data_IF_268314468519
#
_entry.id   IF_268314468519
#
_cell.length_a   1.000
_cell.length_b   1.000
_cell.length_c   1.000
_cell.angle_alpha   90.00
_cell.angle_beta   90.00
_cell.angle_gamma   90.00
#
_symmetry.space_group_name_H-M   'P 1'
#
loop_
_entity.id
_entity.type
_entity.pdbx_description
1 polymer ?
#
# COMPACT_ATOMS: atom_id res chain seq x y z
N UNK A 1 -14.78 12.76 27.23
CA UNK A 1 -13.43 12.50 26.26
C UNK A 1 -12.91 10.65 26.52
N UNK A 2 -13.58 9.96 25.73
CA UNK A 2 -12.57 8.74 25.37
C UNK A 2 -11.26 9.06 24.97
N UNK A 3 -10.21 8.55 25.67
CA UNK A 3 -8.71 9.20 25.58
C UNK A 3 -8.21 8.09 24.31
N UNK A 4 -8.60 7.63 23.62
CA UNK A 4 -8.16 7.10 22.45
C UNK A 4 -7.15 7.24 22.08
N UNK A 5 -5.85 6.17 21.58
CA UNK A 5 -4.39 6.63 21.15
C UNK A 5 -4.49 5.78 19.65
N UNK A 6 -4.33 6.57 18.96
CA UNK A 6 -4.04 6.09 17.07
C UNK A 6 -2.98 5.83 17.06
N UNK A 7 -2.46 4.69 16.07
CA UNK A 7 -0.76 4.62 15.65
C UNK A 7 -1.33 4.69 14.27
N UNK A 8 -0.95 5.72 13.27
CA UNK A 8 -0.87 6.04 11.76
C UNK A 8 0.00 5.84 11.01
N UNK A 9 0.32 5.02 9.90
CA UNK A 9 1.25 5.01 8.84
C UNK A 9 0.58 5.22 7.51
N UNK A 10 1.21 4.97 6.62
CA UNK A 10 1.13 5.30 5.39
C UNK A 10 2.12 4.13 4.63
N UNK A 11 1.92 4.01 3.16
CA UNK A 11 3.06 3.59 2.47
C UNK A 11 3.89 2.47 2.27
N UNK A 12 3.15 1.50 3.05
CA UNK A 12 3.86 0.39 3.41
C UNK A 12 4.78 -0.63 2.10
N UNK A 13 4.01 -0.47 1.17
CA UNK A 13 4.54 -1.06 0.11
C UNK A 13 5.08 -2.48 -0.09
N UNK A 14 4.00 -2.88 0.27
CA UNK A 14 4.18 -4.66 0.29
C UNK A 14 5.35 -5.20 1.52
N UNK A 15 5.91 -4.16 2.23
CA UNK A 15 6.92 -4.52 3.21
C UNK A 15 6.00 -5.36 4.47
N UNK A 16 6.98 -6.86 4.34
CA UNK A 16 6.30 -7.91 5.32
C UNK A 16 7.26 -7.31 6.67
N UNK A 17 7.87 -6.78 6.81
CA UNK A 17 8.69 -5.91 8.09
C UNK A 17 7.84 -4.70 8.76
N UNK A 18 7.36 -3.99 7.76
CA UNK A 18 6.32 -3.02 8.38
C UNK A 18 5.05 -3.37 8.79
N UNK A 19 5.00 -3.81 7.81
CA UNK A 19 3.19 -4.59 8.36
C UNK A 19 3.16 -5.09 9.72
N UNK A 20 4.28 -6.15 10.18
CA UNK A 20 4.76 -6.90 11.29
C UNK A 20 4.77 -5.77 12.34
N UNK A 21 5.67 -4.83 12.22
CA UNK A 21 5.61 -3.51 13.24
C UNK A 21 4.21 -2.68 13.15
N UNK A 22 3.60 -2.40 12.05
CA UNK A 22 2.40 -1.82 12.36
C UNK A 22 1.64 -2.58 13.39
N UNK A 23 1.04 -4.08 13.28
CA UNK A 23 0.66 -5.11 13.92
C UNK A 23 0.50 -4.99 15.58
N UNK A 24 2.20 -4.68 15.82
CA UNK A 24 3.04 -4.79 17.06
C UNK A 24 2.83 -3.30 17.95
N UNK A 25 2.79 -2.42 17.25
CA UNK A 25 2.59 -0.91 17.72
C UNK A 25 1.35 -1.04 18.48
N UNK A 26 0.44 -2.04 18.29
CA UNK A 26 -0.95 -1.77 19.47
C UNK A 26 -0.42 -2.33 21.11
N UNK A 27 0.55 -3.29 20.93
CA UNK A 27 0.94 -3.97 22.28
C UNK A 27 2.13 -2.69 23.11
N UNK A 28 3.28 -2.10 21.81
CA UNK A 28 4.00 -0.90 22.14
C UNK A 28 3.92 0.11 22.53
N UNK A 29 3.14 0.86 21.97
CA UNK A 29 2.78 1.96 21.66
C UNK A 29 1.40 2.08 22.79
N UNK A 30 0.72 0.70 23.39
CA UNK A 30 -0.57 0.48 23.92
C UNK A 30 -1.74 1.74 23.04
N UNK A 31 -1.66 1.60 21.60
CA UNK A 31 -2.54 2.13 20.71
C UNK A 31 -3.72 1.21 20.64
N UNK A 32 -5.20 1.62 20.92
CA UNK A 32 -6.58 1.25 20.50
C UNK A 32 -7.17 1.18 19.54
N UNK A 33 -6.70 2.04 18.22
CA UNK A 33 -6.76 1.89 17.26
C UNK A 33 -5.64 1.88 16.13
N UNK A 34 -5.55 1.37 15.56
CA UNK A 34 -4.45 0.69 14.34
C UNK A 34 -5.02 1.51 12.94
N UNK A 35 -4.51 2.43 12.09
CA UNK A 35 -4.82 2.84 10.64
C UNK A 35 -3.67 3.07 9.99
N UNK A 36 -3.85 1.59 9.00
CA UNK A 36 -2.68 1.67 7.77
C UNK A 36 -3.58 2.58 6.79
N UNK A 37 -3.16 3.52 6.11
CA UNK A 37 -4.05 4.73 4.92
C UNK A 37 -2.90 4.41 3.93
N UNK A 38 -3.37 3.83 2.76
CA UNK A 38 -3.10 3.97 1.55
C UNK A 38 -1.64 3.05 1.22
N UNK A 39 -1.40 3.18 0.04
CA UNK A 39 -0.13 2.33 -0.75
C UNK A 39 0.33 1.11 -0.45
N UNK A 40 -0.63 -0.45 -0.08
CA UNK A 40 -0.30 -1.38 0.76
C UNK A 40 0.90 -2.27 -0.23
N UNK A 41 0.55 -2.17 -1.29
CA UNK A 41 1.01 -3.30 -2.28
C UNK A 41 2.47 -2.69 -3.04
N UNK A 42 3.31 -4.11 -3.01
CA UNK A 42 4.82 -3.22 -3.72
C UNK A 42 4.67 -3.39 -4.98
N UNK A 43 5.87 -2.57 -5.17
CA UNK A 43 5.86 -2.05 -6.77
C UNK A 43 7.09 -3.01 -7.84
N UNK A 44 7.65 -4.15 -6.63
CA UNK A 44 8.51 -5.09 -8.05
C UNK A 44 8.60 -6.64 -7.34
N UNK A 45 8.73 -7.26 -8.32
CA UNK A 45 8.58 -8.55 -8.39
C UNK A 45 10.13 -8.67 -8.89
N UNK A 46 10.33 -9.75 -8.13
CA UNK A 46 11.73 -10.48 -8.37
C UNK A 46 11.76 -12.18 -8.92
N UNK A 47 11.76 -12.37 -10.57
CA UNK A 47 11.83 -13.75 -10.49
C UNK A 47 13.09 -14.50 -10.03
N UNK A 48 12.32 -15.97 -9.54
CA UNK A 48 13.89 -16.95 -9.12
C UNK A 48 13.46 -17.89 -9.70
N UNK A 49 14.73 -18.42 -10.99
CA UNK A 49 14.91 -19.08 -12.03
C UNK A 49 15.47 -20.48 -11.64
N UNK A 50 14.73 -20.82 -12.05
CA UNK A 50 15.52 -22.80 -12.24
C UNK A 50 17.08 -22.64 -12.59
N UNK A 51 17.86 -23.68 -12.29
CA UNK A 51 18.98 -23.97 -13.04
C UNK A 51 19.20 -25.16 -13.41
N UNK A 52 18.30 -26.00 -13.35
CA UNK A 52 18.13 -27.48 -13.67
C UNK A 52 19.06 -28.23 -13.14
N UNK A 53 19.95 -28.13 -12.11
CA UNK A 53 21.26 -28.44 -10.94
C UNK A 53 20.76 -28.62 -9.71
N UNK A 54 19.54 -28.02 -9.55
CA UNK A 54 18.88 -28.03 -8.32
C UNK A 54 19.51 -26.52 -7.33
N UNK A 55 20.57 -25.68 -8.15
CA UNK A 55 20.29 -24.04 -7.95
C UNK A 55 18.88 -23.36 -8.92
N UNK A 56 18.98 -22.12 -8.29
CA UNK A 56 18.18 -20.92 -8.70
C UNK A 56 19.03 -19.85 -9.10
N UNK A 57 18.41 -18.49 -9.75
CA UNK A 57 18.83 -17.22 -10.29
C UNK A 57 18.32 -16.45 -10.08
N UNK A 58 18.55 -14.90 -9.43
CA UNK A 58 18.12 -14.02 -9.25
C UNK A 58 18.56 -12.73 -9.44
N UNK A 59 18.02 -11.79 -10.24
CA UNK A 59 18.76 -10.35 -9.95
C UNK A 59 18.17 -9.16 -9.29
N UNK A 60 19.15 -9.06 -7.76
CA UNK A 60 18.30 -8.89 -6.58
C UNK A 60 19.52 -7.33 -6.67
N UNK A 61 19.15 -6.32 -6.44
CA UNK A 61 19.33 -4.87 -6.25
C UNK A 61 20.04 -4.69 -7.62
N UNK A 62 20.35 -4.81 -8.23
CA UNK A 62 21.53 -5.02 -9.70
C UNK A 62 22.27 -6.08 -9.49
N UNK A 63 22.22 -7.13 -8.61
CA UNK A 63 23.56 -8.06 -8.11
C UNK A 63 23.05 -9.46 -8.76
N UNK A 64 23.55 -10.12 -9.32
CA UNK A 64 22.75 -11.84 -9.84
C UNK A 64 23.52 -12.42 -8.92
N UNK A 65 22.49 -13.52 -8.40
CA UNK A 65 22.99 -14.07 -6.97
C UNK A 65 22.47 -15.57 -7.71
N UNK A 66 23.11 -16.30 -7.00
CA UNK A 66 22.95 -17.58 -7.11
C UNK A 66 22.57 -18.46 -5.80
N UNK A 67 21.41 -19.05 -5.39
CA UNK A 67 20.90 -19.35 -4.78
C UNK A 67 21.10 -21.36 -4.54
N UNK A 68 21.36 -22.26 -4.11
CA UNK A 68 22.05 -23.16 -3.89
C UNK A 68 20.87 -24.37 -4.09
N UNK A 69 20.40 -23.83 -2.83
CA UNK A 69 19.07 -25.07 -2.73
C UNK A 69 17.69 -24.20 -2.15
N UNK A 70 16.29 -25.08 -1.66
CA UNK A 70 15.64 -24.45 -1.76
C UNK A 70 15.48 -23.79 0.15
N UNK A 71 16.72 -24.19 0.94
CA UNK A 71 16.52 -23.22 2.20
C UNK A 71 17.19 -21.76 1.45
N UNK A 72 18.12 -21.76 0.84
CA UNK A 72 18.85 -20.48 0.10
C UNK A 72 17.89 -19.48 -0.50
N UNK A 73 16.55 -20.23 -0.98
CA UNK A 73 15.53 -19.57 -1.77
C UNK A 73 14.30 -19.39 -1.08
N UNK A 74 14.39 -19.80 0.52
CA UNK A 74 13.12 -19.45 1.27
C UNK A 74 14.01 -17.93 2.32
N UNK A 75 14.80 -18.25 2.79
CA UNK A 75 15.75 -17.22 2.96
C UNK A 75 15.61 -15.99 2.61
N UNK A 76 15.71 -15.96 0.97
CA UNK A 76 15.76 -15.10 -0.35
C UNK A 76 14.35 -14.57 -0.16
N UNK A 77 13.64 -15.45 -0.20
CA UNK A 77 11.90 -14.78 -0.63
C UNK A 77 11.54 -13.94 0.58
N UNK A 78 12.20 -14.42 1.81
CA UNK A 78 11.53 -13.68 2.85
C UNK A 78 12.11 -12.67 3.06
N UNK A 79 13.90 -12.26 2.95
CA UNK A 79 14.54 -11.20 2.91
C UNK A 79 13.61 -10.14 1.68
N UNK A 80 13.63 -10.61 0.67
CA UNK A 80 12.54 -9.64 -0.64
C UNK A 80 11.50 -9.18 -0.25
N UNK A 81 10.47 -9.75 0.80
CA UNK A 81 8.87 -10.04 1.21
C UNK A 81 9.28 -9.04 2.34
N UNK A 82 9.82 -8.73 3.04
CA UNK A 82 10.48 -7.44 4.46
C UNK A 82 11.08 -6.35 3.45
N UNK A 83 11.51 -6.34 2.34
CA UNK A 83 11.62 -4.82 1.36
C UNK A 83 10.43 -4.75 0.91
N UNK A 84 9.62 -5.65 0.59
CA UNK A 84 8.26 -4.90 -0.73
C UNK A 84 8.23 -5.78 -1.48
N UNK A 85 8.85 -6.53 -1.58
CA UNK A 85 9.02 -7.22 -3.12
C UNK A 85 8.66 -8.78 -3.19
N UNK A 86 7.47 -8.98 -4.32
CA UNK A 86 7.08 -10.16 -4.36
C UNK A 86 8.23 -11.00 -4.96
N UNK A 87 8.19 -12.43 -5.00
CA UNK A 87 8.88 -13.20 -5.70
C UNK A 87 8.60 -14.12 -6.47
N UNK A 88 8.70 -15.08 -7.20
CA UNK A 88 8.28 -16.04 -8.03
C UNK A 88 9.02 -17.22 -8.50
N UNK A 89 9.29 -18.14 -8.01
CA UNK A 89 10.08 -19.70 -8.79
C UNK A 89 9.22 -19.80 -9.91
N UNK A 90 10.28 -20.03 -10.94
CA UNK A 90 9.67 -20.48 -12.38
C UNK A 90 10.96 -20.71 -12.90
N UNK A 91 10.34 -21.54 -14.29
CA UNK A 91 11.41 -22.58 -14.93
C UNK A 91 11.98 -21.27 -15.82
N UNK A 92 12.90 -21.43 -16.44
CA UNK A 92 13.38 -20.98 -17.39
C UNK A 92 12.49 -20.55 -18.70
N UNK A 93 11.54 -21.24 -19.33
CA UNK A 93 10.67 -21.55 -20.31
C UNK A 93 9.41 -20.66 -19.34
N UNK A 94 8.83 -20.57 -18.28
CA UNK A 94 7.79 -19.57 -18.21
C UNK A 94 8.15 -18.52 -17.92
N UNK A 95 9.52 -18.11 -17.21
CA UNK A 95 10.31 -17.08 -17.46
C UNK A 95 10.65 -15.99 -19.00
N UNK A 96 11.35 -16.96 -19.71
CA UNK A 96 10.75 -16.58 -21.13
C UNK A 96 9.46 -15.99 -21.74
N UNK A 97 8.47 -16.51 -21.40
CA UNK A 97 6.71 -16.39 -21.28
C UNK A 97 6.37 -15.03 -21.03
N UNK A 98 6.78 -15.34 -20.29
CA UNK A 98 6.08 -13.74 -19.37
C UNK A 98 7.28 -12.36 -19.97
N UNK A 99 8.33 -12.86 -20.12
CA UNK A 99 9.28 -11.34 -20.99
C UNK A 99 8.32 -11.46 -22.47
N UNK A 100 8.10 -12.21 -22.58
CA UNK A 100 6.99 -11.94 -24.70
C UNK A 100 5.98 -11.66 -23.82
N UNK A 101 5.23 -11.41 -23.01
CA UNK A 101 3.73 -11.36 -22.95
C UNK A 101 3.40 -10.23 -21.53
N UNK A 102 3.41 -8.79 -21.53
CA UNK A 102 2.87 -8.29 -20.60
C UNK A 102 1.81 -8.18 -20.20
N UNK A 103 0.57 -8.74 -20.45
CA UNK A 103 -0.58 -9.20 -19.88
C UNK A 103 -0.37 -10.41 -18.81
N UNK A 104 0.72 -11.56 -19.36
CA UNK A 104 1.04 -12.38 -17.98
C UNK A 104 1.73 -11.98 -16.97
N UNK A 105 2.47 -10.82 -17.01
CA UNK A 105 3.42 -9.77 -16.20
C UNK A 105 2.37 -9.48 -15.43
N UNK A 106 0.93 -8.88 -15.93
CA UNK A 106 0.13 -7.90 -14.45
C UNK A 106 -0.43 -8.88 -14.22
N UNK A 107 -1.06 -10.13 -14.57
CA UNK A 107 -1.56 -11.32 -14.10
C UNK A 107 -1.18 -11.65 -12.92
N UNK A 108 0.20 -12.43 -13.11
CA UNK A 108 1.06 -12.49 -12.11
C UNK A 108 0.92 -11.72 -10.99
N UNK A 109 1.72 -10.45 -11.30
CA UNK A 109 1.72 -9.31 -10.05
C UNK A 109 0.32 -8.98 -9.38
N UNK A 110 -0.57 -9.30 -9.90
CA UNK A 110 -2.23 -8.82 -9.51
C UNK A 110 -2.45 -9.68 -7.98
N UNK A 111 -1.85 -11.12 -8.89
CA UNK A 111 -2.19 -12.62 -8.02
C UNK A 111 -1.61 -12.57 -6.75
N UNK A 112 0.17 -12.01 -6.40
CA UNK A 112 0.81 -12.20 -5.74
C UNK A 112 0.65 -10.77 -4.96
N UNK A 113 0.08 -9.70 -5.47
CA UNK A 113 -0.54 -9.12 -4.33
C UNK A 113 -1.44 -9.15 -3.52
N UNK A 114 -2.54 -10.15 -4.68
CA UNK A 114 -3.93 -10.20 -3.35
C UNK A 114 -3.35 -11.32 -2.25
N UNK A 115 -2.42 -12.00 -3.20
CA UNK A 115 -2.17 -13.42 -1.99
C UNK A 115 -1.42 -12.68 -0.77
N UNK A 116 0.03 -11.55 -1.02
CA UNK A 116 0.37 -11.04 0.05
C UNK A 116 -0.76 -10.57 1.17
N UNK A 117 -2.00 -9.53 0.57
CA UNK A 117 -2.97 -9.17 1.41
C UNK A 117 -3.41 -9.82 2.15
N UNK A 118 -3.94 -11.65 1.74
CA UNK A 118 -4.32 -12.21 2.26
C UNK A 118 -3.85 -13.21 3.55
N UNK A 119 -2.33 -12.96 3.25
CA UNK A 119 -1.39 -13.49 4.30
C UNK A 119 -1.56 -12.22 5.49
N UNK A 120 -1.60 -10.82 4.84
CA UNK A 120 -1.53 -9.99 5.89
C UNK A 120 -2.96 -10.14 6.84
N UNK A 121 -3.85 -10.18 6.19
CA UNK A 121 -5.30 -10.05 6.59
C UNK A 121 -5.19 -11.13 8.07
N UNK A 122 -4.94 -12.35 7.70
CA UNK A 122 -4.74 -13.55 8.40
C UNK A 122 -3.90 -13.55 9.75
N UNK A 123 -2.59 -12.37 9.24
CA UNK A 123 -1.98 -12.32 10.10
C UNK A 123 -2.32 -11.13 11.65
N UNK A 124 -3.06 -10.12 11.37
CA UNK A 124 -3.82 -9.04 11.75
C UNK A 124 -5.12 -10.06 12.39
N UNK A 125 -6.06 -10.98 12.30
CA UNK A 125 -6.49 -12.10 13.03
C UNK A 125 -6.08 -12.74 13.97
N UNK A 126 -4.76 -13.35 13.64
CA UNK A 126 -4.04 -14.23 14.64
C UNK A 126 -4.02 -13.12 15.69
N UNK A 127 -3.27 -12.28 15.64
CA UNK A 127 -2.48 -10.94 16.06
C UNK A 127 -3.74 -10.44 17.08
N UNK A 128 -4.89 -9.45 16.49
CA UNK A 128 -5.76 -9.02 17.27
C UNK A 128 -7.16 -9.58 17.68
N UNK A 129 -7.26 -10.57 17.70
CA UNK A 129 -8.25 -11.20 17.33
C UNK A 129 -8.99 -11.69 18.85
N UNK A 130 -7.78 -11.55 19.92
CA UNK A 130 -7.64 -11.53 21.50
C UNK A 130 -7.77 -10.36 22.21
N UNK A 131 -7.72 -9.24 21.08
CA UNK A 131 -7.44 -8.09 22.24
C UNK A 131 -9.03 -6.70 21.64
N UNK A 132 -9.15 -6.04 22.26
CA UNK A 132 -10.11 -4.77 21.37
C UNK A 132 -9.55 -3.76 21.01
N UNK A 133 -8.42 -3.85 20.20
CA UNK A 133 -7.80 -3.19 19.10
C UNK A 133 -8.78 -3.13 18.40
N UNK A 134 -8.61 -1.93 17.60
CA UNK A 134 -9.29 -1.57 16.17
C UNK A 134 -8.18 -1.78 15.46
N UNK A 135 -8.35 -2.13 13.77
CA UNK A 135 -7.58 -2.25 12.94
C UNK A 135 -8.25 -1.55 11.59
N UNK A 136 -7.82 -0.32 11.07
CA UNK A 136 -7.76 0.13 9.81
C UNK A 136 -7.18 0.20 8.89
N UNK A 137 -7.33 -0.55 7.61
CA UNK A 137 -6.26 -0.56 6.66
C UNK A 137 -7.18 -0.44 4.95
N UNK A 138 -6.67 0.99 4.47
CA UNK A 138 -7.66 1.14 3.21
C UNK A 138 -6.50 0.83 2.00
N UNK A 139 -7.02 0.69 0.93
CA UNK A 139 -6.12 0.61 -0.18
C UNK A 139 -5.33 2.00 -0.86
N UNK A 140 -4.34 2.79 -1.73
CA UNK A 140 -4.19 4.18 -1.97
C UNK A 140 -4.19 3.80 -3.54
N UNK A 141 -3.63 4.71 -4.05
CA UNK A 141 -3.70 5.33 -5.63
C UNK A 141 -3.11 3.88 -6.41
N UNK A 142 -1.76 3.08 -5.73
CA UNK A 142 -1.07 2.37 -6.56
C UNK A 142 -2.28 0.96 -6.00
N UNK A 143 -3.05 1.30 -5.52
CA UNK A 143 -3.92 -0.64 -4.77
C UNK A 143 -4.80 -1.01 -5.67
N UNK A 144 -4.69 -1.86 -6.35
CA UNK A 144 -6.18 -2.51 -7.07
C UNK A 144 -7.02 -2.53 -6.35
N UNK A 145 -8.60 -2.64 -7.17
CA UNK A 145 -9.74 -2.77 -6.82
C UNK A 145 -10.08 -4.17 -6.40
N UNK A 146 -9.31 -5.30 -6.70
CA UNK A 146 -9.48 -6.40 -6.12
C UNK A 146 -8.54 -6.67 -4.70
N UNK A 147 -8.47 -5.84 -4.30
CA UNK A 147 -7.94 -5.97 -2.74
C UNK A 147 -9.18 -5.65 -2.04
N UNK A 148 -9.92 -4.98 -2.52
CA UNK A 148 -10.99 -4.72 -1.65
C UNK A 148 -11.98 -5.48 -1.12
N UNK A 149 -12.28 -6.81 -1.80
CA UNK A 149 -12.89 -8.19 -1.35
C UNK A 149 -12.15 -8.59 0.05
N UNK A 150 -10.57 -8.28 -0.03
CA UNK A 150 -9.75 -9.67 0.73
C UNK A 150 -9.48 -8.34 2.17
N UNK A 151 -9.48 -7.24 2.14
CA UNK A 151 -9.59 -6.09 3.08
C UNK A 151 -11.36 -6.26 3.62
N UNK A 152 -12.19 -6.46 3.25
CA UNK A 152 -13.40 -6.57 3.78
C UNK A 152 -13.31 -7.90 4.27
N UNK A 153 -12.57 -9.25 4.30
CA UNK A 153 -12.67 -10.75 4.14
C UNK A 153 -12.59 -10.67 5.65
N UNK A 154 -12.45 -9.95 7.00
CA UNK A 154 -12.04 -10.58 8.20
C UNK A 154 -13.03 -9.47 9.37
N UNK A 155 -13.47 -9.94 9.72
CA UNK A 155 -14.26 -8.84 11.17
C UNK A 155 -13.05 -8.32 12.15
N UNK A 156 -11.75 -8.43 12.05
CA UNK A 156 -10.58 -7.77 12.80
C UNK A 156 -10.31 -6.36 12.23
N UNK A 157 -10.30 -6.95 10.71
CA UNK A 157 -9.60 -5.62 9.93
C UNK A 157 -10.83 -5.21 9.08
N UNK A 158 -11.26 -3.34 9.41
CA UNK A 158 -12.32 -2.49 8.35
C UNK A 158 -11.42 -2.17 7.40
N UNK A 159 -12.18 -2.02 5.92
CA UNK A 159 -11.94 -1.27 5.42
C UNK A 159 -12.64 -0.44 5.34
N UNK A 160 -11.68 0.91 5.24
CA UNK A 160 -13.00 2.39 5.96
C UNK A 160 -13.05 2.96 4.44
N UNK A 161 -12.47 2.36 3.34
CA UNK A 161 -12.22 3.16 1.91
C UNK A 161 -13.97 3.26 1.86
N UNK A 162 -14.60 4.82 1.14
CA UNK A 162 -15.36 5.51 0.67
C UNK A 162 -16.47 5.65 2.01
N UNK A 163 -16.00 5.37 3.00
CA UNK A 163 -17.01 5.48 4.12
C UNK A 163 -16.73 6.23 5.27
N UNK A 164 -17.84 6.19 6.58
CA UNK A 164 -17.59 6.79 7.05
C UNK A 164 -17.90 5.83 8.31
N UNK A 165 -16.64 5.91 9.21
CA UNK A 165 -16.69 4.79 10.13
C UNK A 165 -16.61 5.31 11.46
N UNK A 166 -16.78 5.09 12.36
CA UNK A 166 -16.75 5.28 13.74
C UNK A 166 -15.73 4.12 14.51
N UNK A 167 -14.12 5.22 14.70
CA UNK A 167 -13.63 4.88 15.43
C UNK A 167 -12.82 4.50 16.90
N UNK A 168 -13.82 4.96 17.64
CA UNK A 168 -14.20 4.95 18.81
C UNK A 168 -15.72 5.39 18.95
N UNK A 169 -16.03 5.75 20.62
CA UNK A 169 -17.45 6.53 21.08
C UNK A 169 -17.57 7.94 20.82
N UNK A 170 -16.60 9.07 20.27
CA UNK A 170 -16.74 10.17 19.76
C UNK A 170 -16.57 10.42 18.91
N UNK A 171 -15.57 9.97 17.72
CA UNK A 171 -14.87 10.27 16.63
C UNK A 171 -15.38 9.15 15.70
N UNK A 172 -15.22 10.04 14.32
CA UNK A 172 -16.11 9.26 13.04
C UNK A 172 -14.66 9.88 11.98
N UNK A 173 -14.39 8.98 11.05
CA UNK A 173 -13.15 9.10 10.10
C UNK A 173 -13.77 8.87 8.55
N UNK A 174 -13.37 9.70 8.04
CA UNK A 174 -13.51 9.05 6.69
C UNK A 174 -12.77 8.61 5.85
N UNK A 175 -12.24 7.97 4.71
CA UNK A 175 -11.12 7.29 4.12
C UNK A 175 -11.52 7.81 2.56
N UNK A 176 -10.76 8.08 1.94
CA UNK A 176 -10.23 8.21 0.52
C UNK A 176 -9.19 7.57 -0.46
N UNK A 177 -8.82 6.39 -0.63
CA UNK A 177 -7.64 5.94 -1.32
C UNK A 177 -7.29 6.59 -2.68
N UNK A 178 -8.63 7.49 -3.47
CA UNK A 178 -8.37 8.11 -4.55
C UNK A 178 -7.91 9.22 -4.95
N UNK A 179 -6.71 9.69 -5.63
CA UNK A 179 -6.54 10.50 -6.05
C UNK A 179 -6.67 11.29 -7.59
N UNK A 180 -6.06 12.21 -7.70
CA UNK A 180 -6.16 13.21 -8.52
C UNK A 180 -4.95 12.45 -9.78
N UNK A 181 -5.43 12.32 -10.74
CA UNK A 181 -3.99 11.55 -11.86
C UNK A 181 -2.62 11.89 -11.81
N UNK A 182 -1.72 10.97 -11.72
CA UNK A 182 -0.44 11.09 -11.75
C UNK A 182 0.43 10.72 -12.69
N UNK A 183 1.68 10.85 -12.62
CA UNK A 183 2.32 10.62 -13.66
C UNK A 183 2.32 8.97 -14.19
N UNK A 184 1.89 8.06 -13.24
CA UNK A 184 2.25 6.46 -13.30
C UNK A 184 0.57 6.03 -13.89
N UNK A 185 -0.30 6.80 -13.68
CA UNK A 185 -1.61 6.39 -14.43
C UNK A 185 -1.96 5.06 -13.39
N UNK A 186 -1.82 5.24 -11.95
CA UNK A 186 -2.00 4.30 -11.02
C UNK A 186 -3.56 3.79 -11.33
N UNK A 187 -4.15 2.86 -10.29
CA UNK A 187 -5.29 2.19 -10.77
C UNK A 187 -6.58 3.31 -9.52
N UNK A 188 -6.38 3.73 -8.92
CA UNK A 188 -7.53 4.89 -8.11
C UNK A 188 -7.25 6.76 -8.44
N UNK A 189 -7.46 6.69 -9.65
CA UNK A 189 -7.03 7.85 -9.53
C UNK A 189 -8.19 8.29 -10.45
N UNK A 190 -9.15 9.48 -10.30
CA UNK A 190 -10.52 10.42 -10.69
C UNK A 190 -9.53 11.60 -11.14
N UNK A 191 -10.60 12.54 -12.35
CA UNK A 191 -10.63 14.14 -12.02
C UNK A 191 -11.03 15.22 -10.83
N UNK A 192 -10.31 15.95 -10.52
CA UNK A 192 -10.29 16.82 -9.76
C UNK A 192 -11.95 17.31 -9.19
N UNK A 193 -12.88 17.51 -9.96
CA UNK A 193 -13.91 17.70 -9.68
C UNK A 193 -14.91 16.11 -9.00
N UNK A 194 -14.88 14.97 -9.76
CA UNK A 194 -14.98 13.72 -9.13
C UNK A 194 -14.26 13.29 -7.90
N UNK A 195 -13.41 13.82 -7.63
CA UNK A 195 -12.27 13.67 -6.13
C UNK A 195 -13.57 14.66 -4.99
N UNK A 196 -13.19 15.76 -5.28
CA UNK A 196 -14.32 16.68 -4.61
C UNK A 196 -15.71 16.35 -4.03
N UNK A 197 -16.51 15.42 -5.22
CA UNK A 197 -17.85 14.55 -5.25
C UNK A 197 -17.56 13.59 -4.20
N UNK A 198 -16.57 12.59 -4.41
CA UNK A 198 -16.28 11.53 -3.52
C UNK A 198 -15.93 12.40 -2.14
N UNK A 199 -15.27 13.36 -1.60
CA UNK A 199 -14.95 13.93 -0.61
C UNK A 199 -15.80 14.23 0.02
N UNK A 200 -16.72 15.44 -0.57
CA UNK A 200 -17.93 15.95 -0.23
C UNK A 200 -19.35 15.14 0.37
N UNK A 201 -19.38 14.12 -0.42
CA UNK A 201 -20.42 13.32 -0.37
C UNK A 201 -20.07 12.26 1.41
N UNK A 202 -19.22 12.19 1.16
CA UNK A 202 -18.48 11.56 2.77
C UNK A 202 -18.55 12.65 3.80
N UNK A 203 -18.01 13.77 3.88
CA UNK A 203 -18.15 14.72 4.57
C UNK A 203 -19.55 15.42 5.15
N UNK A 204 -20.62 14.80 4.06
CA UNK A 204 -22.03 15.52 4.44
C UNK A 204 -23.01 14.53 5.25
N UNK A 205 -22.11 13.57 5.66
CA UNK A 205 -22.71 12.07 6.40
C UNK A 205 -22.09 12.04 7.68
N UNK A 206 -20.84 13.02 8.07
CA UNK A 206 -20.66 13.18 9.54
C UNK A 206 -21.08 13.82 10.03
N UNK A 207 -21.25 13.21 11.24
CA UNK A 207 -22.38 13.60 12.23
C UNK A 207 -21.71 15.17 13.02
N UNK A 208 -20.53 15.07 13.48
CA UNK A 208 -20.01 15.74 14.53
C UNK A 208 -18.17 15.84 14.06
N UNK A 209 -18.68 16.96 12.99
CA UNK A 209 -17.81 17.25 12.28
C UNK A 209 -16.44 17.71 13.01
N UNK A 210 -16.50 18.52 14.32
CA UNK A 210 -15.61 19.15 15.34
C UNK A 210 -14.76 17.93 15.55
N UNK A 211 -15.18 16.37 15.55
CA UNK A 211 -14.08 15.28 16.26
C UNK A 211 -14.05 14.52 14.87
N UNK A 212 -14.24 14.86 13.54
CA UNK A 212 -13.80 13.93 12.92
C UNK A 212 -12.59 14.09 12.23
N UNK A 213 -12.27 12.57 11.27
CA UNK A 213 -10.81 12.38 11.20
C UNK A 213 -10.83 12.14 9.44
N UNK A 214 -10.09 13.16 8.79
CA UNK A 214 -10.02 13.06 6.96
C UNK A 214 -8.82 12.04 7.03
N UNK A 215 -9.16 10.73 6.22
CA UNK A 215 -7.49 9.89 6.09
C UNK A 215 -7.78 9.68 4.49
N UNK A 216 -7.50 10.71 4.08
CA UNK A 216 -7.57 10.95 2.71
C UNK A 216 -6.10 10.76 1.54
N UNK A 217 -5.76 10.02 1.15
CA UNK A 217 -4.25 9.72 0.61
C UNK A 217 -3.78 10.64 -0.61
N UNK A 218 -4.29 11.51 -0.91
CA UNK A 218 -4.05 12.71 -1.51
C UNK A 218 -3.49 14.05 -0.68
N UNK A 219 -2.46 14.44 -0.53
CA UNK A 219 -2.49 15.70 0.03
C UNK A 219 -3.46 16.91 -0.20
N UNK A 220 -3.12 17.85 0.29
CA UNK A 220 -4.14 19.26 0.03
C UNK A 220 -2.76 20.01 -0.78
N UNK A 221 -3.37 20.50 -2.35
CA UNK A 221 -2.65 21.27 -2.80
C UNK A 221 -1.63 22.41 -2.39
N UNK A 222 -0.34 22.52 -2.55
CA UNK A 222 -0.07 23.78 -2.53
C UNK A 222 0.36 23.99 -0.80
N UNK A 223 0.88 23.18 0.04
CA UNK A 223 0.81 22.48 1.56
C UNK A 223 2.60 21.73 1.51
N UNK A 224 3.02 22.10 2.84
CA UNK A 224 4.37 21.45 2.78
C UNK A 224 4.47 20.01 2.78
N UNK A 225 3.36 19.41 2.63
CA UNK A 225 3.09 17.78 2.50
C UNK A 225 2.83 17.55 1.36
N UNK A 226 2.74 17.74 0.03
CA UNK A 226 2.45 17.54 -1.09
C UNK A 226 3.32 17.84 -2.14
N UNK A 227 4.82 18.85 -1.40
CA UNK A 227 5.99 18.37 -2.56
C UNK A 227 6.55 17.24 -2.98
N UNK A 228 6.20 17.55 -4.09
CA UNK A 228 7.10 16.15 -4.81
C UNK A 228 8.07 16.68 -5.97
N UNK A 229 9.29 15.78 -6.24
CA UNK A 229 10.09 16.12 -7.24
C UNK A 229 9.51 15.69 -8.53
N UNK A 230 9.74 17.00 -9.79
CA UNK A 230 9.15 17.12 -11.10
C UNK A 230 9.81 16.33 -11.64
N UNK A 231 9.27 14.89 -12.55
CA UNK A 231 9.75 13.69 -13.07
C UNK A 231 8.76 15.00 -14.96
N UNK A 232 9.70 14.44 -16.13
CA UNK A 232 9.53 14.29 -17.22
C UNK A 232 8.95 13.05 -17.42
N UNK A 233 8.71 13.61 -19.04
CA UNK A 233 7.64 12.23 -19.69
C UNK A 233 8.10 10.93 -19.81
N UNK A 234 9.88 10.53 -19.48
CA UNK A 234 10.62 9.31 -19.35
C UNK A 234 10.37 8.73 -17.52
N UNK A 235 9.33 9.73 -16.72
CA UNK A 235 9.23 9.10 -15.11
C UNK A 235 10.71 9.72 -14.66
N UNK A 236 11.80 10.46 -15.14
CA UNK A 236 13.11 10.89 -14.56
C UNK A 236 13.02 12.50 -14.08
N UNK A 237 13.41 12.43 -12.90
CA UNK A 237 13.60 13.76 -12.03
C UNK A 237 14.18 15.13 -12.84
N UNK A 238 13.38 16.23 -12.99
CA UNK A 238 13.79 17.45 -13.66
C UNK A 238 15.07 17.94 -12.34
N UNK A 239 16.45 17.97 -13.14
CA UNK A 239 17.07 19.28 -12.08
C UNK A 239 17.39 20.30 -13.05
N UNK A 240 17.12 21.33 -12.81
CA UNK A 240 17.86 22.97 -12.76
C UNK A 240 18.77 23.34 -11.68
N UNK A 241 19.92 24.13 -13.16
CA UNK A 241 20.66 24.60 -11.66
C UNK A 241 21.43 23.91 -10.44
N UNK A 242 21.47 22.51 -10.83
CA UNK A 242 22.12 21.40 -9.93
C UNK A 242 21.33 21.40 -8.83
N UNK A 243 20.12 21.60 -9.21
CA UNK A 243 18.70 21.06 -7.68
C UNK A 243 17.91 20.29 -8.50
N UNK A 244 16.90 19.78 -7.52
CA UNK A 244 15.89 18.81 -7.94
C UNK A 244 14.74 20.00 -7.92
N UNK A 245 14.10 20.18 -9.18
CA UNK A 245 12.91 20.95 -9.19
C UNK A 245 11.67 20.19 -8.52
N UNK A 246 11.20 21.02 -7.55
CA UNK A 246 9.92 20.36 -6.55
C UNK A 246 8.92 21.21 -6.98
N UNK A 247 7.73 20.28 -7.15
CA UNK A 247 6.45 21.16 -7.65
C UNK A 247 5.01 19.73 -6.73
N UNK A 248 4.16 20.52 -6.73
CA UNK A 248 2.88 20.25 -5.90
C UNK A 248 2.67 18.48 -6.50
N UNK A 249 2.08 17.37 -5.77
CA UNK A 249 1.73 16.99 -6.19
C UNK A 249 0.03 16.53 -5.02
N UNK A 250 -0.05 17.46 -4.68
CA UNK A 250 -1.54 17.65 -4.06
C UNK A 250 -2.68 17.86 -5.00
N UNK A 251 -3.77 17.68 -4.18
CA UNK A 251 -5.26 18.15 -5.04
C UNK A 251 -5.68 19.19 -4.70
N UNK A 252 -6.57 20.11 -5.47
CA UNK A 252 -7.22 21.03 -5.30
C UNK A 252 -8.77 20.45 -4.27
N UNK A 253 -9.41 19.18 -4.77
CA UNK A 253 -10.38 18.99 -4.01
C UNK A 253 -9.86 18.86 -2.71
N UNK A 254 -8.86 18.55 -2.21
CA UNK A 254 -8.00 18.57 -0.76
C UNK A 254 -7.92 19.52 0.04
N UNK A 255 -8.65 19.87 1.00
CA UNK A 255 -8.50 21.33 1.20
C UNK A 255 -8.20 21.24 2.72
N UNK A 256 -7.00 22.28 3.12
CA UNK A 256 -6.26 22.12 4.46
C UNK A 256 -6.68 23.40 5.55
#
# INVERSE_FOLDING_TARGET
MAKSRVYFISDVHGSNRCFRKFLNAAGFYKADILILGGDITGKVMTPIIEGGDGSFRCTYQGSDLVLKNNEEVEEFRKKAADFGQYTSIMSPSEFKELQANPRKVTELFNRVMVERTREWISLAEERLGKTSVKCFISPGNDDLSDLDPVLDSSPYVVNPEGRVVKIDGEHEMITLGYTNHTPWNSPREVDEDVLALKISGMADKVQNMKSAIFNIHVPPIDTPIDQAPRIDKNLKMVVKAGYVEMISAGSSACRA
#
